data_IF_988843541940
#
_entry.id   IF_988843541940
#
_cell.length_a   1.000
_cell.length_b   1.000
_cell.length_c   1.000
_cell.angle_alpha   90.00
_cell.angle_beta   90.00
_cell.angle_gamma   90.00
#
_symmetry.space_group_name_H-M   'P 1'
#
loop_
_entity.id
_entity.type
_entity.pdbx_description
1 polymer ?
#
# COMPACT_ATOMS: atom_id res chain seq x y z
N UNK A 1 -18.32 -5.22 -12.12
CA UNK A 1 -19.23 -5.53 -10.84
C UNK A 1 -20.52 -6.34 -11.50
N UNK A 2 -20.43 -7.47 -10.95
CA UNK A 2 -21.77 -8.37 -11.81
C UNK A 2 -22.82 -8.45 -10.21
N UNK A 3 -23.94 -8.57 -11.23
CA UNK A 3 -24.87 -9.52 -10.03
C UNK A 3 -25.64 -10.32 -10.69
N UNK A 4 -25.61 -11.28 -9.82
CA UNK A 4 -25.91 -12.79 -10.08
C UNK A 4 -27.38 -12.99 -9.91
N UNK A 5 -28.48 -13.49 -10.91
CA UNK A 5 -29.54 -13.73 -10.71
C UNK A 5 -29.78 -15.35 -11.00
N UNK A 6 -31.28 -15.92 -10.76
CA UNK A 6 -31.55 -17.37 -10.87
C UNK A 6 -31.84 -17.10 -12.28
N UNK A 7 -32.81 -18.50 -12.54
CA UNK A 7 -33.44 -18.21 -14.05
C UNK A 7 -34.91 -17.52 -13.51
N UNK A 8 -35.29 -17.37 -12.71
CA UNK A 8 -36.70 -16.50 -12.26
C UNK A 8 -36.65 -15.53 -12.25
N UNK A 9 -35.52 -15.14 -12.05
CA UNK A 9 -34.67 -13.40 -11.64
C UNK A 9 -34.69 -13.31 -10.41
N UNK A 10 -34.14 -14.23 -9.15
CA UNK A 10 -34.10 -14.36 -7.70
C UNK A 10 -32.43 -13.61 -7.90
N UNK A 11 -32.19 -12.30 -6.65
CA UNK A 11 -30.40 -12.90 -6.54
C UNK A 11 -30.01 -13.30 -5.78
N UNK A 12 -28.87 -14.27 -6.59
CA UNK A 12 -27.92 -14.67 -5.79
C UNK A 12 -26.85 -14.09 -4.81
N UNK A 13 -26.46 -13.17 -5.79
CA UNK A 13 -25.04 -12.58 -5.23
C UNK A 13 -24.23 -11.52 -6.25
N UNK A 14 -23.33 -11.18 -5.95
CA UNK A 14 -22.18 -10.17 -6.61
C UNK A 14 -20.53 -10.89 -7.10
N UNK A 15 -20.72 -9.73 -8.03
CA UNK A 15 -18.55 -10.97 -8.21
C UNK A 15 -18.26 -8.95 -8.50
N UNK A 16 -17.04 -8.72 -7.68
CA UNK A 16 -16.34 -7.73 -8.02
C UNK A 16 -14.72 -8.29 -8.65
N UNK A 17 -15.08 -7.96 -9.96
CA UNK A 17 -13.62 -8.07 -10.75
C UNK A 17 -12.68 -6.90 -10.94
N UNK A 18 -11.46 -6.51 -10.57
CA UNK A 18 -9.96 -5.60 -10.64
C UNK A 18 -9.70 -6.06 -12.52
N UNK A 19 -9.68 -4.56 -13.38
CA UNK A 19 -8.81 -4.77 -14.64
C UNK A 19 -7.95 -3.71 -14.50
N UNK A 20 -6.99 -3.71 -15.21
CA UNK A 20 -5.74 -3.03 -15.03
C UNK A 20 -5.13 -2.18 -14.06
N UNK A 21 -4.67 -2.87 -12.85
CA UNK A 21 -4.07 -1.91 -12.15
C UNK A 21 -2.86 -1.40 -12.72
N UNK A 22 -2.84 -0.49 -12.53
CA UNK A 22 -1.60 0.34 -12.98
C UNK A 22 0.17 0.01 -11.90
N UNK A 23 0.51 -0.77 -12.15
CA UNK A 23 1.17 -1.23 -11.34
C UNK A 23 2.90 -0.53 -11.80
N UNK A 24 2.99 0.10 -12.58
CA UNK A 24 3.96 0.97 -12.83
C UNK A 24 4.05 2.53 -11.69
N UNK A 25 3.10 2.76 -11.39
CA UNK A 25 2.95 3.67 -10.57
C UNK A 25 2.97 3.72 -9.12
N UNK A 26 3.68 2.10 -8.81
CA UNK A 26 3.86 1.93 -7.40
C UNK A 26 5.56 2.41 -7.62
N UNK A 27 6.35 2.03 -8.20
CA UNK A 27 7.63 2.04 -8.33
C UNK A 27 7.74 3.78 -8.63
N UNK A 28 7.26 4.37 -9.56
CA UNK A 28 7.86 5.43 -10.09
C UNK A 28 6.03 6.33 -10.67
N UNK A 29 6.12 7.96 -9.86
CA UNK A 29 4.83 8.13 -10.28
C UNK A 29 5.41 9.58 -11.48
N UNK A 30 4.38 10.30 -12.08
CA UNK A 30 4.47 11.37 -13.15
C UNK A 30 4.79 12.44 -12.03
N UNK A 31 4.87 13.40 -12.01
CA UNK A 31 5.48 15.16 -11.07
C UNK A 31 4.12 15.37 -11.23
N UNK A 32 4.20 15.60 -10.16
CA UNK A 32 3.11 16.39 -9.42
C UNK A 32 1.71 15.47 -9.06
N UNK A 33 2.24 14.07 -9.47
CA UNK A 33 0.68 13.11 -9.18
C UNK A 33 1.33 12.55 -7.67
N UNK A 34 0.56 11.43 -7.21
CA UNK A 34 0.48 10.29 -5.99
C UNK A 34 0.83 9.13 -6.24
N UNK A 35 1.40 8.72 -5.31
CA UNK A 35 1.39 6.95 -5.33
C UNK A 35 -0.42 6.35 -4.66
N UNK A 36 -0.48 4.88 -4.62
CA UNK A 36 -2.06 4.97 -4.18
C UNK A 36 -1.71 5.30 -2.65
N UNK A 37 -3.41 5.65 -2.35
CA UNK A 37 -3.75 5.82 -0.89
C UNK A 37 -2.94 5.11 0.45
N UNK A 38 -3.23 3.97 -0.19
CA UNK A 38 -2.79 3.12 0.71
C UNK A 38 -1.37 3.37 1.65
N UNK A 39 -0.32 3.69 0.97
CA UNK A 39 0.97 4.02 1.37
C UNK A 39 0.50 5.19 2.58
N UNK A 40 0.19 6.34 1.89
CA UNK A 40 -0.06 7.48 2.81
C UNK A 40 -1.16 7.08 4.28
N UNK A 41 -1.98 6.69 4.19
CA UNK A 41 -3.25 6.24 4.68
C UNK A 41 -2.63 5.12 6.60
N UNK A 42 -1.43 4.38 5.83
CA UNK A 42 -0.71 3.41 6.98
C UNK A 42 -0.05 4.39 7.68
N UNK A 43 1.03 5.25 6.65
CA UNK A 43 1.60 6.08 7.58
C UNK A 43 1.37 6.85 8.42
N UNK A 44 0.13 7.57 8.05
CA UNK A 44 -0.85 8.79 8.61
C UNK A 44 -1.32 8.08 9.61
N UNK A 45 -2.13 7.06 9.42
CA UNK A 45 -3.28 6.62 10.37
C UNK A 45 -2.71 5.36 11.53
N UNK A 46 -1.53 4.70 11.14
CA UNK A 46 -0.97 3.73 12.14
C UNK A 46 -0.98 3.77 13.33
N UNK A 47 -1.18 3.09 14.19
CA UNK A 47 -0.85 3.37 15.53
C UNK A 47 0.35 3.30 15.77
N UNK A 48 1.47 4.07 16.92
CA UNK A 48 2.89 3.79 16.95
C UNK A 48 3.51 2.23 16.85
N UNK A 49 2.66 1.48 18.00
CA UNK A 49 2.92 -0.20 17.62
C UNK A 49 2.78 -0.91 16.45
N UNK A 50 1.66 -0.46 15.55
CA UNK A 50 1.47 -1.07 14.78
C UNK A 50 2.72 -0.34 13.07
N UNK A 51 3.40 0.87 13.19
CA UNK A 51 4.52 1.06 12.27
C UNK A 51 5.38 0.32 12.55
N UNK A 52 5.62 0.26 13.97
CA UNK A 52 6.85 -0.17 14.76
C UNK A 52 6.96 -1.68 14.48
N UNK A 53 5.90 -2.50 14.59
CA UNK A 53 5.85 -3.84 14.06
C UNK A 53 5.87 -3.82 12.34
N UNK A 54 5.49 -3.26 11.92
CA UNK A 54 5.99 -2.72 10.24
C UNK A 54 7.18 -2.32 9.68
N UNK A 55 7.86 -1.82 10.73
CA UNK A 55 9.45 -1.20 10.20
C UNK A 55 9.17 -0.02 9.95
N UNK A 56 7.81 0.91 9.94
CA UNK A 56 7.61 2.10 9.84
C UNK A 56 8.21 3.05 10.13
N UNK A 57 8.09 4.40 9.55
CA UNK A 57 8.40 5.87 10.46
C UNK A 57 7.37 6.71 9.55
N UNK A 58 6.86 7.50 10.43
CA UNK A 58 5.81 8.63 9.93
C UNK A 58 6.15 9.87 8.99
N UNK A 59 7.11 9.35 8.39
CA UNK A 59 8.05 10.16 7.20
C UNK A 59 7.83 9.78 5.66
N UNK A 60 7.52 10.47 4.74
CA UNK A 60 7.13 10.30 3.65
C UNK A 60 8.74 10.47 2.51
N UNK A 61 9.63 11.66 3.30
CA UNK A 61 11.12 11.47 2.72
C UNK A 61 11.89 10.38 3.00
N UNK A 62 11.37 9.45 3.52
CA UNK A 62 12.23 8.33 4.14
C UNK A 62 12.21 7.44 3.10
N UNK A 63 10.85 7.37 2.26
CA UNK A 63 10.60 6.04 0.95
C UNK A 63 10.89 6.68 -0.27
N UNK A 64 11.58 6.30 -0.92
CA UNK A 64 11.70 6.14 -2.56
C UNK A 64 10.35 6.45 -3.59
N UNK A 65 9.87 5.46 -3.38
CA UNK A 65 8.54 5.28 -4.09
C UNK A 65 6.87 6.60 -3.54
N UNK A 66 7.59 7.61 -2.55
CA UNK A 66 6.84 8.67 -2.55
C UNK A 66 7.20 9.54 -3.24
N UNK A 67 5.87 10.23 -3.55
CA UNK A 67 6.27 11.22 -3.78
C UNK A 67 6.42 12.53 -3.03
N UNK A 68 7.31 13.11 -2.46
CA UNK A 68 7.64 14.22 -1.41
C UNK A 68 6.82 15.10 -1.79
N UNK A 69 6.30 15.79 -2.84
CA UNK A 69 5.83 17.39 -3.43
C UNK A 69 4.12 17.17 -3.26
N UNK A 70 3.60 15.74 -3.23
CA UNK A 70 2.17 15.42 -3.47
C UNK A 70 1.83 14.91 -2.30
N UNK A 71 3.07 14.25 -1.15
CA UNK A 71 2.35 13.91 0.10
C UNK A 71 1.20 14.00 0.75
N UNK A 72 0.89 15.05 0.77
CA UNK A 72 -0.53 15.77 1.55
C UNK A 72 -1.54 16.47 0.25
N UNK A 73 -2.58 16.26 0.33
CA UNK A 73 -3.94 16.87 -0.85
C UNK A 73 -4.76 17.21 0.36
N UNK A 74 -4.93 18.58 -0.22
CA UNK A 74 -6.40 19.64 0.58
C UNK A 74 -7.16 18.41 0.29
N UNK A 75 -8.24 19.06 1.65
CA UNK A 75 -9.58 18.43 1.74
C UNK A 75 -9.39 16.55 1.96
N UNK A 76 -8.33 16.00 2.36
CA UNK A 76 -7.88 14.59 2.39
C UNK A 76 -7.43 13.72 3.83
N UNK A 77 -8.04 13.56 4.49
CA UNK A 77 -7.59 13.18 5.72
C UNK A 77 -6.71 11.28 5.59
N UNK A 78 -5.98 11.43 5.34
CA UNK A 78 -5.16 10.25 5.41
C UNK A 78 -5.55 8.98 6.48
N UNK A 79 -5.00 9.70 7.81
CA UNK A 79 -5.27 9.27 9.64
C UNK A 79 -6.85 8.70 9.39
N UNK A 80 -8.06 9.86 8.79
CA UNK A 80 -9.16 9.15 9.16
C UNK A 80 -9.44 8.14 7.99
N UNK A 81 -9.08 8.46 6.94
CA UNK A 81 -9.44 7.13 5.86
C UNK A 81 -8.74 5.97 6.24
N UNK A 82 -7.26 6.27 6.81
CA UNK A 82 -7.00 4.67 7.53
C UNK A 82 -7.96 3.40 7.98
N UNK A 83 -8.56 4.43 9.26
CA UNK A 83 -9.36 3.96 10.09
C UNK A 83 -10.83 3.15 9.20
N UNK A 84 -11.48 3.96 7.98
CA UNK A 84 -12.67 3.68 7.23
C UNK A 84 -12.01 2.26 6.60
N UNK A 85 -10.48 2.43 5.97
CA UNK A 85 -10.21 1.36 5.21
C UNK A 85 -9.89 0.17 5.75
N UNK A 86 -9.81 0.25 7.45
CA UNK A 86 -9.57 -0.81 7.91
C UNK A 86 -10.84 -1.45 8.74
N UNK A 87 -12.18 -0.44 9.02
CA UNK A 87 -12.99 -0.69 9.27
C UNK A 87 -14.08 -1.72 8.10
N UNK A 88 -13.62 -1.23 7.20
CA UNK A 88 -14.47 -1.52 5.71
C UNK A 88 -13.40 -3.18 5.41
N UNK A 89 -12.19 -3.38 5.68
CA UNK A 89 -11.56 -4.51 5.66
C UNK A 89 -12.56 -5.65 6.83
N UNK A 90 -13.16 -5.40 8.06
CA UNK A 90 -13.12 -6.03 9.19
C UNK A 90 -14.80 -6.34 8.90
N UNK A 91 -15.75 -5.55 8.22
CA UNK A 91 -17.25 -5.41 7.86
C UNK A 91 -17.10 -6.64 6.85
N UNK A 92 -16.13 -6.65 5.73
CA UNK A 92 -16.38 -7.53 4.71
C UNK A 92 -16.23 -8.91 4.84
N UNK A 93 -15.59 -8.96 6.04
CA UNK A 93 -15.33 -10.28 7.00
C UNK A 93 -13.45 -10.78 6.95
N UNK A 94 -12.62 -9.88 7.00
CA UNK A 94 -11.51 -10.02 7.33
C UNK A 94 -11.28 -10.12 8.36
N UNK A 95 -10.47 -11.34 9.36
CA UNK A 95 -10.18 -11.49 10.47
C UNK A 95 -8.79 -10.52 11.06
N UNK A 96 -8.62 -10.28 11.79
CA UNK A 96 -7.49 -9.00 12.38
C UNK A 96 -6.06 -9.38 12.09
N UNK A 97 -5.83 -10.54 12.17
CA UNK A 97 -4.58 -11.22 11.53
C UNK A 97 -4.49 -11.31 10.06
N UNK A 98 -5.46 -11.51 9.35
CA UNK A 98 -5.12 -11.63 7.96
C UNK A 98 -5.21 -9.76 7.63
N UNK A 99 -5.74 -8.73 8.32
CA UNK A 99 -5.78 -7.47 7.88
C UNK A 99 -4.95 -7.21 8.35
N UNK A 100 -4.07 -7.68 9.32
CA UNK A 100 -2.06 -7.43 9.97
C UNK A 100 -1.30 -7.92 8.69
N UNK A 101 -1.80 -8.93 7.95
CA UNK A 101 -0.69 -9.57 7.06
C UNK A 101 -0.95 -8.71 5.25
N UNK A 102 -1.84 -8.33 5.30
CA UNK A 102 -2.23 -7.67 4.10
C UNK A 102 -1.12 -6.32 4.39
N UNK A 103 -1.48 -5.82 5.67
CA UNK A 103 -0.39 -4.69 6.43
C UNK A 103 1.08 -4.72 5.82
N UNK A 104 1.33 -5.74 6.36
CA UNK A 104 2.78 -6.89 6.03
C UNK A 104 3.34 -6.23 4.76
N UNK A 105 2.44 -6.86 4.16
CA UNK A 105 2.68 -6.92 2.45
C UNK A 105 2.83 -5.56 1.77
N UNK A 106 1.81 -4.66 2.19
CA UNK A 106 1.82 -2.97 1.92
C UNK A 106 3.83 -2.69 2.52
N UNK A 107 3.63 -3.32 3.30
CA UNK A 107 5.10 -2.11 4.17
C UNK A 107 6.27 -2.56 3.47
N UNK A 108 5.89 -3.94 3.12
CA UNK A 108 7.08 -4.96 2.57
C UNK A 108 7.74 -3.81 1.11
N UNK A 109 6.40 -3.76 0.26
CA UNK A 109 6.62 -3.28 -1.45
C UNK A 109 6.73 -1.80 -0.70
N UNK A 110 6.50 -1.23 -0.03
CA UNK A 110 7.08 0.37 0.43
C UNK A 110 8.46 0.04 0.57
N UNK A 111 8.92 -0.66 1.66
CA UNK A 111 10.29 -0.82 2.22
C UNK A 111 11.29 -1.13 0.54
N UNK A 112 11.03 -2.01 0.22
CA UNK A 112 11.68 -2.45 -1.47
C UNK A 112 12.06 -1.59 -2.23
N UNK A 113 11.45 -0.26 -1.95
CA UNK A 113 11.68 0.92 -2.45
C UNK A 113 13.21 1.48 -2.49
N UNK A 114 13.59 1.64 -1.46
CA UNK A 114 14.73 2.17 -0.61
C UNK A 114 15.81 0.79 -0.74
N UNK A 115 16.04 0.17 -1.14
CA UNK A 115 17.09 -0.51 -1.51
C UNK A 115 17.72 -0.57 -3.07
N UNK A 116 18.99 0.45 -2.41
CA UNK A 116 19.96 0.87 -3.47
C UNK A 116 20.90 -0.07 -3.96
N UNK A 117 21.36 -0.10 -5.01
CA UNK A 117 22.49 -1.07 -5.52
C UNK A 117 23.77 -0.13 -5.99
N UNK A 118 25.06 -0.79 -5.31
CA UNK A 118 25.93 -0.10 -5.94
C UNK A 118 26.41 -1.00 -6.77
N UNK A 119 27.44 -0.16 -7.78
CA UNK A 119 28.91 -1.31 -8.17
C UNK A 119 29.49 -1.58 -7.50
N UNK A 120 29.72 -3.34 -7.47
CA UNK A 120 31.34 -3.67 -6.81
C UNK A 120 32.29 -4.14 -7.91
N UNK A 121 33.11 -3.56 -8.30
CA UNK A 121 34.25 -3.87 -9.13
C UNK A 121 35.26 -5.21 -8.63
N UNK A 122 35.14 -6.21 -8.13
CA UNK A 122 35.96 -7.08 -8.12
C UNK A 122 37.17 -6.86 -9.18
N UNK A 123 38.44 -5.90 -8.70
CA UNK A 123 38.83 -5.90 -10.10
C UNK A 123 40.23 -6.44 -9.74
N UNK A 124 40.46 -7.13 -8.55
CA UNK A 124 41.91 -7.94 -8.22
C UNK A 124 40.94 -9.05 -7.61
N UNK A 125 41.63 -10.25 -8.16
CA UNK A 125 40.90 -11.79 -7.94
C UNK A 125 42.43 -12.20 -6.45
N UNK A 126 42.60 -11.22 -5.89
CA UNK A 126 43.36 -11.59 -4.99
C UNK A 126 42.03 -11.85 -3.46
N UNK A 127 41.77 -12.59 -2.94
CA UNK A 127 41.23 -12.45 -1.43
C UNK A 127 42.38 -13.20 -0.45
N UNK A 128 42.75 -11.83 0.24
CA UNK A 128 42.95 -13.12 1.28
C UNK A 128 42.30 -12.91 2.61
#
# INVERSE_FOLDING_TARGET
>A
MDIEFDFKGDPLGGVISNYLLEKSRVVKQPRGERNFHIFYQILSGGSEDLLKKLKLEMDFSRYNYLGLGSAKVNGVDDASNFRTVKNAMQIVGFMDHEIQSVFEVVAAVLKLGNIEFKPESRVNGLDE
#
